data_IF_412219915917
#
_entry.id   IF_412219915917
#
_cell.length_a   1.000
_cell.length_b   1.000
_cell.length_c   1.000
_cell.angle_alpha   90.00
_cell.angle_beta   90.00
_cell.angle_gamma   90.00
#
_symmetry.space_group_name_H-M   'P 1'
#
loop_
_entity.id
_entity.type
_entity.pdbx_description
1 polymer ?
#
# COMPACT_ATOMS: atom_id res chain seq x y z
N UNK A 1 8.08 9.45 -7.36
CA UNK A 1 7.59 9.64 -8.33
C UNK A 1 7.43 11.22 -9.32
N UNK A 2 6.71 12.31 -8.12
CA UNK A 2 6.98 13.73 -8.71
C UNK A 2 8.41 14.07 -8.83
N UNK A 3 9.54 13.83 -8.05
CA UNK A 3 10.66 14.31 -8.03
C UNK A 3 11.28 13.70 -9.40
N UNK A 4 10.91 12.63 -9.48
CA UNK A 4 11.60 11.80 -10.50
C UNK A 4 11.12 12.11 -12.14
N UNK A 5 9.58 12.63 -12.10
CA UNK A 5 8.81 13.40 -13.41
C UNK A 5 9.59 14.78 -13.12
N UNK A 6 9.72 15.47 -12.55
CA UNK A 6 10.14 17.01 -12.47
C UNK A 6 11.54 17.10 -13.19
N UNK A 7 12.48 16.53 -12.78
CA UNK A 7 14.01 16.06 -12.98
C UNK A 7 14.01 15.42 -14.43
N UNK A 8 13.28 14.23 -14.80
CA UNK A 8 13.23 13.53 -15.98
C UNK A 8 14.16 14.07 -17.39
N UNK A 9 13.26 15.47 -17.54
CA UNK A 9 13.79 16.26 -18.79
C UNK A 9 14.69 16.58 -18.69
N UNK A 10 15.78 17.10 -17.55
CA UNK A 10 16.87 17.55 -17.56
C UNK A 10 18.02 16.59 -17.79
N UNK A 11 18.21 15.57 -17.31
CA UNK A 11 18.63 14.37 -16.74
C UNK A 11 18.91 13.09 -17.82
N UNK A 12 17.35 12.35 -17.73
CA UNK A 12 17.26 11.08 -18.72
C UNK A 12 16.86 11.66 -20.04
N UNK A 13 15.95 12.47 -20.54
CA UNK A 13 15.50 13.25 -21.37
C UNK A 13 14.64 11.98 -21.94
N UNK A 14 14.20 12.63 -23.26
CA UNK A 14 12.87 11.95 -23.95
C UNK A 14 11.24 12.00 -23.05
N UNK A 15 10.26 10.73 -23.29
CA UNK A 15 9.23 10.84 -22.76
C UNK A 15 9.04 10.07 -21.62
N UNK A 16 8.69 10.17 -20.48
CA UNK A 16 8.55 9.39 -19.37
C UNK A 16 8.41 8.17 -19.74
N UNK A 17 8.95 7.16 -18.79
CA UNK A 17 7.82 6.06 -18.96
C UNK A 17 6.76 5.59 -18.68
N UNK A 18 5.88 4.78 -19.07
CA UNK A 18 4.72 4.30 -18.43
C UNK A 18 4.70 3.87 -17.28
N UNK A 19 3.96 4.23 -16.15
CA UNK A 19 3.55 3.34 -14.62
C UNK A 19 2.64 2.41 -14.72
N UNK A 20 3.63 1.06 -14.34
CA UNK A 20 2.81 -0.21 -14.41
C UNK A 20 1.71 0.18 -12.96
N UNK A 21 0.75 -0.15 -13.30
CA UNK A 21 -0.44 0.06 -12.00
C UNK A 21 -0.91 -1.57 -11.55
N UNK A 22 -0.22 -2.44 -12.14
CA UNK A 22 -0.47 -3.77 -12.20
C UNK A 22 0.45 -4.86 -12.80
N UNK A 23 0.96 -5.64 -12.42
CA UNK A 23 1.92 -6.60 -13.06
C UNK A 23 1.71 -7.40 -13.31
N UNK A 24 0.99 -7.58 -13.19
CA UNK A 24 -0.03 -9.26 -13.79
C UNK A 24 0.03 -9.19 -15.20
N UNK A 25 -0.35 -8.27 -16.20
CA UNK A 25 -0.22 -8.48 -17.38
C UNK A 25 1.31 -8.53 -17.63
N UNK A 26 1.95 -7.56 -17.41
CA UNK A 26 3.43 -8.20 -17.83
C UNK A 26 4.13 -9.55 -17.43
N UNK A 27 3.80 -10.08 -16.44
CA UNK A 27 4.46 -11.40 -15.69
C UNK A 27 3.78 -12.64 -16.33
N UNK A 28 2.47 -12.07 -16.86
CA UNK A 28 1.79 -13.18 -17.36
C UNK A 28 2.41 -13.55 -18.98
N UNK A 29 3.03 -12.21 -19.74
CA UNK A 29 3.65 -12.41 -20.86
C UNK A 29 5.51 -12.97 -20.30
N UNK A 30 5.89 -12.13 -19.61
CA UNK A 30 7.23 -12.56 -19.18
C UNK A 30 7.69 -14.42 -19.01
N UNK A 31 6.22 -14.68 -17.91
CA UNK A 31 6.19 -16.32 -18.19
C UNK A 31 6.22 -17.07 -19.68
N UNK A 32 5.31 -16.34 -20.61
CA UNK A 32 6.00 -17.48 -21.92
C UNK A 32 6.71 -17.01 -22.26
N UNK A 33 7.79 -16.09 -21.98
CA UNK A 33 8.69 -15.61 -23.00
C UNK A 33 10.08 -17.21 -21.92
N UNK A 34 9.73 -17.29 -20.83
CA UNK A 34 10.45 -18.14 -19.97
C UNK A 34 9.65 -19.95 -19.93
N UNK A 35 8.68 -20.14 -21.00
CA UNK A 35 8.43 -21.29 -20.94
C UNK A 35 7.63 -21.85 -19.96
N UNK A 36 7.09 -21.10 -19.18
CA UNK A 36 6.87 -21.48 -17.58
C UNK A 36 5.15 -21.43 -17.85
N UNK A 37 4.28 -22.70 -17.53
CA UNK A 37 2.94 -22.49 -17.44
C UNK A 37 2.94 -23.00 -16.17
N UNK A 38 0.94 -22.68 -15.78
CA UNK A 38 0.54 -23.39 -14.64
C UNK A 38 -0.72 -22.81 -14.43
N UNK A 39 -1.63 -23.96 -14.05
CA UNK A 39 -2.67 -24.35 -13.70
C UNK A 39 -3.44 -23.35 -12.73
N UNK A 40 -2.48 -23.01 -11.47
CA UNK A 40 -3.07 -22.04 -10.73
C UNK A 40 -2.40 -20.21 -11.06
N UNK A 41 -2.84 -19.66 -12.21
CA UNK A 41 -1.82 -18.70 -12.66
C UNK A 41 -1.95 -17.42 -11.76
N UNK A 42 -3.23 -17.38 -11.34
CA UNK A 42 -3.02 -16.12 -9.96
C UNK A 42 -2.05 -16.76 -9.36
N UNK A 43 -2.04 -17.60 -8.40
CA UNK A 43 -1.19 -17.52 -7.68
C UNK A 43 0.50 -17.36 -7.55
N UNK A 44 0.58 -17.68 -8.87
CA UNK A 44 1.88 -18.06 -9.14
C UNK A 44 2.46 -16.34 -9.62
N UNK A 45 1.37 -15.80 -10.84
CA UNK A 45 1.47 -14.30 -10.57
C UNK A 45 1.83 -13.18 -9.30
N UNK A 46 1.36 -13.95 -8.17
CA UNK A 46 1.58 -13.04 -7.00
C UNK A 46 2.92 -13.42 -6.23
N UNK A 47 3.12 -14.83 -6.21
CA UNK A 47 4.10 -14.97 -5.78
C UNK A 47 5.60 -14.16 -6.75
N UNK A 48 5.60 -14.61 -8.10
CA UNK A 48 6.13 -13.97 -9.39
C UNK A 48 6.50 -12.67 -8.51
N UNK A 49 4.93 -11.50 -8.25
CA UNK A 49 5.52 -10.38 -8.19
C UNK A 49 6.51 -9.92 -6.67
N UNK A 50 5.58 -10.82 -5.92
CA UNK A 50 6.68 -11.15 -4.69
C UNK A 50 8.14 -11.24 -4.65
N UNK A 51 8.74 -12.07 -5.33
CA UNK A 51 10.11 -12.28 -5.15
C UNK A 51 10.76 -11.19 -5.83
N UNK A 52 10.09 -10.39 -7.08
CA UNK A 52 10.45 -9.30 -8.17
C UNK A 52 10.81 -8.65 -7.22
N UNK A 53 9.59 -7.93 -6.62
CA UNK A 53 9.86 -6.92 -5.46
C UNK A 53 10.70 -6.61 -4.33
N UNK A 54 10.96 -7.80 -3.45
CA UNK A 54 11.32 -8.04 -2.83
C UNK A 54 13.54 -8.06 -3.60
N UNK A 55 13.33 -8.12 -4.49
CA UNK A 55 14.55 -8.60 -5.21
C UNK A 55 14.91 -6.89 -6.05
N UNK A 56 14.34 -6.63 -6.52
CA UNK A 56 14.75 -4.93 -6.58
C UNK A 56 14.92 -4.05 -5.12
N UNK A 57 13.88 -3.94 -4.11
CA UNK A 57 13.91 -3.42 -3.02
C UNK A 57 15.48 -3.80 -2.38
N UNK A 58 16.05 -4.75 -2.58
CA UNK A 58 17.59 -4.75 -2.33
C UNK A 58 18.23 -5.18 -3.40
N UNK A 59 17.93 -4.49 -4.32
CA UNK A 59 18.74 -3.74 -5.78
C UNK A 59 19.44 -5.54 -6.41
N UNK A 60 19.34 -5.98 -6.44
CA UNK A 60 19.11 -7.61 -6.24
C UNK A 60 18.74 -7.43 -8.43
N UNK A 61 20.09 -7.38 -9.34
CA UNK A 61 19.69 -7.88 -10.64
C UNK A 61 18.96 -9.55 -11.08
N UNK A 62 18.27 -9.79 -11.92
CA UNK A 62 17.83 -11.08 -12.40
C UNK A 62 18.98 -11.82 -12.23
N UNK A 63 20.06 -11.97 -12.44
CA UNK A 63 21.68 -12.60 -12.03
C UNK A 63 21.94 -13.30 -11.37
N UNK A 64 21.94 -11.86 -9.86
CA UNK A 64 21.85 -12.01 -8.98
C UNK A 64 20.80 -12.52 -7.91
N UNK A 65 19.37 -12.58 -8.18
CA UNK A 65 18.75 -12.77 -7.54
C UNK A 65 18.88 -14.58 -6.63
N UNK A 66 19.54 -15.25 -7.24
CA UNK A 66 19.50 -16.70 -6.73
C UNK A 66 20.89 -16.61 -5.97
N UNK A 67 21.88 -15.94 -5.93
CA UNK A 67 22.98 -15.43 -4.95
C UNK A 67 22.41 -14.71 -3.74
N UNK A 68 21.23 -13.86 -3.70
CA UNK A 68 20.81 -13.09 -3.10
C UNK A 68 19.62 -14.16 -2.09
N UNK A 69 19.14 -14.88 -2.57
CA UNK A 69 18.21 -15.75 -1.51
C UNK A 69 19.46 -16.21 -0.52
N UNK A 70 20.57 -16.63 -0.67
CA UNK A 70 21.85 -16.73 0.25
C UNK A 70 21.90 -15.53 1.19
N UNK A 71 22.39 -14.80 0.50
CA UNK A 71 22.88 -13.63 1.31
C UNK A 71 21.85 -12.98 2.29
N UNK A 72 20.79 -13.14 1.88
CA UNK A 72 20.11 -12.62 2.86
C UNK A 72 19.14 -13.63 3.23
N UNK A 73 19.29 -15.18 3.63
CA UNK A 73 18.84 -16.01 4.00
C UNK A 73 17.22 -16.24 3.87
N UNK A 74 16.42 -15.38 2.84
CA UNK A 74 15.34 -15.65 2.11
C UNK A 74 14.87 -16.90 2.37
N UNK A 75 13.60 -17.37 3.23
CA UNK A 75 13.00 -18.49 3.23
C UNK A 75 12.01 -18.24 1.89
N UNK A 76 12.34 -19.31 0.95
CA UNK A 76 12.00 -19.04 -0.68
C UNK A 76 10.76 -20.31 -0.33
N UNK A 77 9.78 -19.94 -0.15
CA UNK A 77 8.34 -21.06 -0.33
C UNK A 77 7.34 -20.53 -0.87
N UNK A 78 7.14 -20.36 -2.16
CA UNK A 78 6.05 -19.55 -3.31
C UNK A 78 5.05 -20.66 -2.63
N UNK A 79 3.55 -20.15 -2.73
CA UNK A 79 2.81 -20.99 -2.85
C UNK A 79 2.38 -21.69 -4.04
N UNK A 80 3.09 -21.56 -4.72
CA UNK A 80 2.72 -22.30 -5.98
C UNK A 80 4.12 -22.80 -6.46
N UNK A 81 3.82 -23.94 -7.02
CA UNK A 81 5.50 -25.02 -7.32
C UNK A 81 5.91 -24.42 -8.60
N UNK A 82 6.60 -23.18 -8.44
CA UNK A 82 8.00 -22.25 -9.14
C UNK A 82 9.15 -22.81 -8.66
N UNK A 83 10.20 -23.08 -9.24
CA UNK A 83 11.79 -23.16 -8.51
C UNK A 83 12.45 -21.38 -8.52
N UNK A 84 13.43 -21.08 -7.90
CA UNK A 84 13.99 -20.00 -7.72
C UNK A 84 14.61 -19.62 -9.14
N UNK A 85 15.00 -20.95 -10.00
CA UNK A 85 15.82 -20.58 -11.42
C UNK A 85 14.44 -19.87 -12.31
N UNK A 86 13.46 -20.55 -11.60
CA UNK A 86 12.56 -20.26 -12.65
C UNK A 86 12.07 -18.64 -12.44
N UNK A 87 12.04 -18.31 -11.50
CA UNK A 87 11.77 -16.82 -10.68
C UNK A 87 12.81 -16.39 -11.39
N UNK A 88 13.78 -16.33 -11.54
CA UNK A 88 15.43 -15.52 -12.19
C UNK A 88 14.95 -15.38 -13.51
N UNK A 89 14.38 -16.71 -14.43
CA UNK A 89 14.14 -16.39 -15.73
C UNK A 89 13.05 -15.25 -16.38
N UNK A 90 12.13 -15.61 -15.48
CA UNK A 90 10.64 -14.57 -15.66
C UNK A 90 11.23 -13.27 -15.21
N UNK A 91 12.12 -13.11 -14.02
CA UNK A 91 12.70 -11.73 -13.98
C UNK A 91 13.21 -11.40 -14.68
N UNK A 92 14.36 -11.53 -15.52
CA UNK A 92 14.91 -11.46 -16.36
C UNK A 92 14.11 -10.73 -17.53
N UNK A 93 13.06 -12.13 -18.04
CA UNK A 93 11.96 -11.61 -19.39
C UNK A 93 11.22 -10.37 -18.60
N UNK A 94 10.72 -10.26 -17.75
CA UNK A 94 10.28 -9.35 -17.08
C UNK A 94 10.51 -7.88 -17.29
N UNK A 95 11.87 -7.41 -16.80
CA UNK A 95 12.52 -6.02 -17.20
C UNK A 95 12.89 -6.23 -18.43
N UNK A 96 13.67 -7.17 -19.23
CA UNK A 96 13.30 -7.38 -20.83
C UNK A 96 11.95 -6.65 -21.64
N UNK A 97 10.62 -7.21 -21.05
CA UNK A 97 9.71 -6.89 -21.46
C UNK A 97 9.49 -4.85 -21.31
N UNK A 98 9.96 -4.84 -19.75
CA UNK A 98 9.89 -3.16 -19.68
C UNK A 98 10.03 -2.58 -20.34
N UNK A 99 11.27 -2.91 -20.14
CA UNK A 99 12.41 -2.35 -21.47
C UNK A 99 11.90 -2.60 -22.70
N UNK A 100 11.66 -3.13 -23.23
CA UNK A 100 10.61 -3.31 -24.74
C UNK A 100 9.95 -2.01 -24.59
N UNK A 101 8.69 -1.80 -23.75
CA UNK A 101 7.60 -1.44 -23.61
C UNK A 101 7.69 0.28 -23.08
N UNK A 102 8.77 0.46 -22.73
CA UNK A 102 9.34 1.60 -22.10
C UNK A 102 8.23 1.72 -21.08
N UNK A 103 8.45 0.79 -19.50
CA UNK A 103 7.35 0.65 -19.14
C UNK A 103 8.26 0.57 -17.92
N UNK A 104 7.85 1.02 -16.25
CA UNK A 104 8.63 1.04 -15.31
C UNK A 104 7.38 0.76 -14.12
N UNK A 105 7.61 -0.41 -13.12
CA UNK A 105 7.14 -0.35 -11.79
C UNK A 105 7.23 0.52 -10.72
N UNK A 106 6.82 0.28 -9.31
CA UNK A 106 7.15 1.31 -8.57
C UNK A 106 7.84 1.04 -7.47
N UNK A 107 8.75 -0.23 -7.79
CA UNK A 107 10.48 -0.27 -7.62
C UNK A 107 10.99 0.48 -8.20
N UNK A 108 11.00 0.22 -9.90
CA UNK A 108 11.80 1.36 -10.59
C UNK A 108 11.89 2.65 -10.39
N UNK A 109 10.41 2.77 -10.14
CA UNK A 109 10.96 4.66 -9.44
C UNK A 109 11.61 4.93 -8.49
N UNK A 110 12.04 3.95 -7.36
CA UNK A 110 12.57 4.48 -5.99
C UNK A 110 14.01 3.79 -6.88
N UNK A 111 14.36 2.92 -7.87
CA UNK A 111 15.87 2.67 -8.26
C UNK A 111 16.40 3.75 -9.30
N UNK A 112 15.27 4.34 -10.39
CA UNK A 112 15.83 5.67 -11.07
C UNK A 112 15.75 6.69 -10.31
N UNK A 113 14.75 6.95 -9.09
CA UNK A 113 15.04 8.34 -8.46
C UNK A 113 16.77 8.09 -8.05
N UNK A 114 16.66 6.98 -7.09
CA UNK A 114 18.61 6.59 -6.36
C UNK A 114 19.49 7.03 -7.75
N UNK A 115 19.42 6.10 -9.13
CA UNK A 115 20.33 6.56 -9.56
C UNK A 115 20.86 7.99 -10.14
N UNK A 116 19.18 8.44 -10.92
CA UNK A 116 19.36 10.32 -10.97
C UNK A 116 19.94 10.86 -9.97
N UNK A 117 19.83 10.38 -8.42
CA UNK A 117 20.41 11.05 -7.74
C UNK A 117 21.71 11.09 -7.21
N UNK A 118 22.46 10.08 -7.79
CA UNK A 118 23.89 9.55 -7.46
C UNK A 118 24.51 10.24 -9.10
N UNK A 119 24.20 9.98 -9.91
CA UNK A 119 25.07 10.32 -11.08
C UNK A 119 24.96 12.09 -11.38
N UNK A 120 23.55 12.46 -11.16
CA UNK A 120 23.90 13.96 -11.31
C UNK A 120 23.34 14.76 -10.02
N UNK A 121 24.43 15.45 -9.84
CA UNK A 121 25.43 16.14 -8.89
C UNK A 121 24.02 17.55 -8.43
N UNK A 122 23.82 17.95 -9.33
CA UNK A 122 23.18 19.32 -9.72
C UNK A 122 21.42 18.97 -9.10
N UNK A 123 21.12 17.68 -9.81
CA UNK A 123 19.45 17.36 -8.93
C UNK A 123 19.87 17.22 -7.61
N UNK A 124 20.68 16.50 -7.15
CA UNK A 124 21.15 15.99 -5.70
C UNK A 124 20.99 17.29 -4.61
N UNK A 125 22.04 18.18 -5.84
CA UNK A 125 22.03 19.46 -4.48
C UNK A 125 20.69 20.28 -4.48
N UNK A 126 20.23 20.42 -5.83
CA UNK A 126 18.95 21.18 -5.59
C UNK A 126 17.91 20.63 -4.86
N UNK A 127 17.66 19.33 -4.57
CA UNK A 127 16.86 18.49 -4.07
C UNK A 127 17.03 18.70 -1.80
N UNK A 128 18.57 18.89 -2.02
CA UNK A 128 19.35 18.95 -0.80
C UNK A 128 19.04 20.48 -0.13
N UNK A 129 19.01 21.32 -1.05
CA UNK A 129 18.92 22.94 -0.92
C UNK A 129 17.25 23.23 -0.42
N UNK A 130 16.75 22.31 -0.92
CA UNK A 130 14.93 22.16 -1.01
C UNK A 130 14.20 21.87 0.23
N UNK A 131 15.25 20.37 0.63
CA UNK A 131 14.67 19.81 1.63
C UNK A 131 15.60 19.96 2.67
N UNK A 132 15.65 20.73 3.91
CA UNK A 132 16.32 20.77 5.06
C UNK A 132 16.20 19.32 6.03
N UNK A 133 15.19 19.24 6.98
CA UNK A 133 14.70 18.22 7.48
C UNK A 133 13.90 16.95 7.11
N UNK A 134 14.26 16.42 7.52
CA UNK A 134 13.67 15.11 7.17
C UNK A 134 12.80 14.00 8.56
N UNK A 135 11.65 14.16 8.48
CA UNK A 135 10.83 12.99 9.16
C UNK A 135 10.08 12.04 8.86
N UNK A 136 10.83 10.71 9.21
CA UNK A 136 10.27 9.14 8.49
C UNK A 136 9.86 8.35 9.85
N UNK A 137 8.55 8.51 9.58
CA UNK A 137 7.32 7.28 10.18
C UNK A 137 7.52 5.98 9.46
N UNK A 138 7.46 4.82 10.45
CA UNK A 138 7.38 3.42 10.28
C UNK A 138 8.72 2.83 9.80
N UNK A 139 9.72 3.31 10.92
CA UNK A 139 10.82 3.56 10.25
C UNK A 139 11.31 1.77 10.19
N UNK A 140 10.95 1.32 10.85
CA UNK A 140 10.78 -0.27 10.84
C UNK A 140 10.75 -1.20 9.78
N UNK A 141 9.66 -0.12 8.80
CA UNK A 141 9.70 -1.22 7.53
C UNK A 141 9.97 -0.54 6.40
N UNK A 142 11.45 0.38 6.67
CA UNK A 142 12.27 0.69 5.83
C UNK A 142 12.92 -0.22 5.36
N UNK A 143 13.05 -0.36 4.05
CA UNK A 143 13.84 -1.85 3.13
C UNK A 143 15.27 -0.61 2.58
N UNK A 144 16.30 -1.32 2.39
CA UNK A 144 17.74 -1.18 1.88
C UNK A 144 17.74 0.20 0.59
N UNK A 145 16.46 -0.16 0.01
CA UNK A 145 16.23 0.87 -1.38
C UNK A 145 15.62 2.54 -0.81
N UNK A 146 15.00 2.68 0.22
CA UNK A 146 14.38 3.18 0.69
C UNK A 146 15.38 4.25 1.76
N UNK A 147 15.78 3.23 2.07
CA UNK A 147 17.06 3.93 3.01
C UNK A 147 18.29 4.63 2.07
N UNK A 148 18.62 4.22 0.92
CA UNK A 148 20.14 4.68 -0.05
C UNK A 148 19.00 5.91 -0.43
N UNK A 149 18.03 6.49 -0.78
CA UNK A 149 17.04 7.30 -1.33
C UNK A 149 17.03 8.26 -0.12
N UNK A 150 16.67 7.99 1.28
CA UNK A 150 16.72 9.27 2.13
C UNK A 150 18.69 9.41 2.20
N UNK A 151 19.52 8.55 2.12
CA UNK A 151 21.01 9.24 2.54
C UNK A 151 20.98 9.72 1.35
N UNK A 152 20.46 9.70 -0.02
CA UNK A 152 21.22 10.80 -0.68
C UNK A 152 20.43 12.35 -0.53
N UNK A 153 19.16 11.95 0.16
CA UNK A 153 18.44 13.56 0.66
C UNK A 153 19.32 13.82 1.41
N UNK A 154 19.60 13.14 2.59
CA UNK A 154 20.27 14.05 3.67
C UNK A 154 21.84 14.56 3.36
N UNK A 155 22.41 13.52 2.13
CA UNK A 155 23.69 13.66 2.06
C UNK A 155 24.49 13.50 3.59
N UNK A 156 25.49 14.60 3.61
CA UNK A 156 26.16 14.75 5.54
C UNK A 156 25.60 14.93 6.49
N UNK A 157 24.27 15.47 6.43
CA UNK A 157 23.40 15.97 7.25
C UNK A 157 22.84 14.78 8.59
N UNK A 158 22.39 15.35 9.92
CA UNK A 158 22.08 14.67 10.42
C UNK A 158 20.63 15.15 11.23
N UNK A 159 19.92 16.08 9.74
CA UNK A 159 18.97 16.72 10.35
C UNK A 159 17.85 16.14 10.15
N UNK A 160 17.31 15.14 10.83
CA UNK A 160 16.58 13.95 10.39
C UNK A 160 15.71 13.73 11.78
N UNK A 161 14.57 13.25 12.16
CA UNK A 161 13.53 12.39 13.45
C UNK A 161 13.27 11.09 12.64
N UNK A 162 13.75 9.76 13.02
CA UNK A 162 13.03 8.97 13.16
C UNK A 162 11.89 8.16 13.60
N UNK A 163 11.01 7.55 13.24
CA UNK A 163 9.59 7.00 14.54
C UNK A 163 9.44 5.53 14.21
N UNK A 164 9.84 4.73 15.07
CA UNK A 164 8.88 3.54 14.66
C UNK A 164 8.84 1.91 15.65
N UNK A 165 8.80 1.39 15.94
CA UNK A 165 8.36 0.43 16.48
C UNK A 165 9.11 -1.11 15.90
N UNK A 166 10.76 -1.60 16.41
CA UNK A 166 10.69 -3.31 16.10
C UNK A 166 9.90 -3.85 16.15
N UNK A 167 8.94 -4.10 17.00
CA UNK A 167 7.59 -5.29 17.17
C UNK A 167 6.81 -5.41 16.52
N UNK A 168 6.78 -4.03 15.52
CA UNK A 168 5.81 -3.93 14.42
C UNK A 168 6.06 -4.22 12.90
N UNK A 169 7.37 -4.83 12.91
CA UNK A 169 7.67 -4.87 11.41
C UNK A 169 7.07 -6.10 10.73
N UNK A 170 6.18 -5.82 9.99
CA UNK A 170 5.64 -6.73 9.18
C UNK A 170 5.88 -6.97 7.93
N UNK A 171 6.75 -5.49 6.86
CA UNK A 171 6.67 -5.76 5.56
C UNK A 171 8.25 -6.45 5.03
N UNK A 172 8.69 -7.32 6.10
CA UNK A 172 9.99 -8.20 5.90
C UNK A 172 9.81 -9.05 4.91
N UNK A 173 8.97 -9.52 4.58
CA UNK A 173 8.19 -10.55 3.19
C UNK A 173 8.96 -9.54 1.73
N UNK A 174 9.16 -8.32 1.84
CA UNK A 174 9.08 -7.17 0.80
C UNK A 174 10.62 -6.98 0.80
N UNK A 175 11.31 -6.75 1.74
CA UNK A 175 12.37 -6.38 1.61
C UNK A 175 12.86 -5.54 2.74
N UNK A 176 12.01 -5.10 3.61
CA UNK A 176 11.79 -4.27 4.93
C UNK A 176 12.99 -4.54 5.36
N UNK A 177 13.52 -4.17 6.32
CA UNK A 177 14.66 -4.46 7.64
C UNK A 177 14.75 -3.79 8.71
N UNK A 178 13.85 -4.07 10.40
CA UNK A 178 14.13 -2.93 11.27
C UNK A 178 15.70 -2.75 11.82
N UNK A 179 16.78 -3.29 11.08
CA UNK A 179 18.17 -3.03 11.22
C UNK A 179 18.01 -1.95 11.56
N UNK A 180 17.76 -1.05 10.12
CA UNK A 180 17.96 0.39 10.25
C UNK A 180 17.12 1.76 11.00
N UNK A 181 16.13 0.88 11.71
CA UNK A 181 15.77 1.46 13.60
C UNK A 181 16.70 0.90 14.09
N UNK A 182 16.95 0.07 14.60
CA UNK A 182 18.02 -0.70 15.70
C UNK A 182 19.04 -0.28 15.99
N UNK A 183 20.06 0.05 14.90
CA UNK A 183 21.16 0.76 14.71
C UNK A 183 21.49 2.24 14.43
N UNK A 184 20.20 3.13 14.08
CA UNK A 184 20.05 4.68 14.42
C UNK A 184 20.74 4.94 15.12
N UNK A 185 21.43 4.82 16.56
CA UNK A 185 22.61 5.60 17.05
C UNK A 185 23.44 5.26 16.52
N UNK A 186 24.17 4.27 15.99
CA UNK A 186 25.62 3.57 15.87
C UNK A 186 25.62 4.83 14.34
N UNK A 187 24.69 4.86 13.35
CA UNK A 187 25.00 5.75 12.21
C UNK A 187 24.77 7.18 12.62
N UNK A 188 24.09 7.58 13.58
CA UNK A 188 23.93 8.91 14.36
C UNK A 188 23.96 8.85 15.83
N UNK A 189 25.57 9.08 16.03
CA UNK A 189 26.10 9.42 17.65
C UNK A 189 25.39 9.97 18.73
N UNK A 190 24.84 11.92 18.05
CA UNK A 190 24.50 12.62 18.74
C UNK A 190 22.95 12.67 18.55
N UNK A 191 22.10 11.29 18.16
CA UNK A 191 20.90 11.14 18.07
C UNK A 191 20.45 11.50 19.68
N UNK A 192 19.61 11.78 19.55
CA UNK A 192 18.68 11.96 20.88
C UNK A 192 17.63 10.92 20.90
N UNK A 193 17.43 10.02 21.67
CA UNK A 193 16.42 8.78 21.67
C UNK A 193 15.47 8.94 22.60
N UNK A 194 14.18 8.98 22.44
CA UNK A 194 12.84 9.66 23.24
C UNK A 194 12.37 8.13 23.25
N UNK A 195 11.74 7.15 24.12
CA UNK A 195 11.03 6.16 23.69
C UNK A 195 9.43 7.05 24.53
N UNK A 196 8.58 6.28 24.18
CA UNK A 196 7.36 6.76 24.61
C UNK A 196 6.49 5.29 25.09
N UNK A 197 6.92 4.84 25.80
CA UNK A 197 6.06 3.90 27.04
C UNK A 197 4.54 3.99 27.05
N UNK A 198 4.29 4.92 27.21
CA UNK A 198 2.36 5.20 27.48
C UNK A 198 1.70 5.03 26.13
N UNK A 199 0.55 4.15 26.40
CA UNK A 199 -0.52 3.83 25.04
C UNK A 199 -1.27 4.80 25.32
N UNK A 200 -1.89 5.60 24.53
CA UNK A 200 -3.09 6.58 24.22
C UNK A 200 -4.37 5.81 23.52
N UNK A 201 -4.12 4.67 22.98
CA UNK A 201 -5.21 4.34 21.94
C UNK A 201 -5.99 2.90 22.62
N UNK A 202 -5.40 2.35 23.59
CA UNK A 202 -6.54 0.97 23.87
C UNK A 202 -6.59 0.62 25.38
N UNK A 203 -7.58 0.26 26.04
CA UNK A 203 -7.39 -0.17 27.10
C UNK A 203 -6.95 -1.07 27.96
N UNK A 204 -6.24 -0.71 29.52
CA UNK A 204 -5.57 -1.60 30.16
C UNK A 204 -5.41 -3.07 30.17
N UNK A 205 -6.88 -3.61 29.76
CA UNK A 205 -6.79 -5.05 29.25
C UNK A 205 -6.45 -5.47 27.98
N UNK A 206 -6.70 -4.06 26.83
CA UNK A 206 -5.89 -4.60 25.46
C UNK A 206 -4.75 -4.87 25.34
N UNK A 207 -3.73 -3.36 26.05
CA UNK A 207 -2.34 -3.26 26.10
C UNK A 207 -1.82 -4.63 26.83
N UNK A 208 -2.27 -4.84 27.83
CA UNK A 208 -1.57 -6.20 28.79
C UNK A 208 -2.13 -7.22 28.29
N UNK A 209 -2.67 -7.87 27.10
CA UNK A 209 -3.03 -8.69 26.01
C UNK A 209 -2.18 -8.95 25.03
N UNK A 210 -1.76 -7.59 25.06
CA UNK A 210 -0.67 -7.49 23.58
C UNK A 210 0.74 -7.42 24.34
N UNK A 211 0.66 -7.08 25.25
CA UNK A 211 2.34 -7.07 26.28
C UNK A 211 2.46 -8.56 26.58
N UNK A 212 1.83 -9.39 26.84
CA UNK A 212 1.82 -10.76 27.09
C UNK A 212 2.57 -11.50 25.86
N UNK A 213 1.63 -11.26 24.53
CA UNK A 213 2.01 -11.86 23.51
C UNK A 213 3.79 -11.61 23.14
N UNK A 214 3.82 -10.42 23.19
CA UNK A 214 4.80 -9.85 22.74
C UNK A 214 6.59 -10.31 23.81
N UNK A 215 6.15 -10.36 24.95
CA UNK A 215 6.96 -10.85 26.39
C UNK A 215 7.26 -12.64 25.96
N UNK A 216 5.94 -13.30 24.97
CA UNK A 216 6.71 -15.01 24.58
C UNK A 216 6.99 -14.82 23.45
N UNK A 217 7.19 -13.95 22.41
CA UNK A 217 7.74 -13.77 20.95
C UNK A 217 9.41 -13.36 21.54
N UNK A 218 9.50 -12.23 22.91
CA UNK A 218 10.61 -11.76 23.56
C UNK A 218 10.82 -10.64 22.14
N UNK A 219 10.28 -10.02 21.94
CA UNK A 219 9.93 -8.77 20.64
C UNK A 219 9.52 -7.29 21.33
N UNK A 220 10.30 -6.04 21.04
CA UNK A 220 10.29 -4.95 21.41
C UNK A 220 10.00 -4.48 23.06
N UNK A 221 9.82 -3.52 23.18
CA UNK A 221 9.31 -3.10 24.55
C UNK A 221 7.69 -2.84 25.10
N UNK A 222 7.06 -3.12 26.55
CA UNK A 222 6.12 -3.05 26.62
C UNK A 222 5.77 -1.81 27.13
N UNK A 223 4.11 -1.64 26.67
CA UNK A 223 3.31 -0.18 26.97
C UNK A 223 2.66 -0.42 28.53
N UNK A 224 2.55 0.91 28.88
CA UNK A 224 1.93 1.31 29.81
C UNK A 224 0.45 1.72 29.50
N UNK A 225 -0.43 0.90 30.27
CA UNK A 225 -1.04 2.11 29.94
C UNK A 225 -2.02 2.77 30.81
N UNK A 226 -2.48 3.98 30.24
CA UNK A 226 -3.20 5.49 31.02
C UNK A 226 -4.33 5.73 30.84
N UNK A 227 -4.73 4.85 29.99
CA UNK A 227 -6.56 4.87 29.73
C UNK A 227 -7.41 4.08 31.04
N UNK A 228 -8.71 4.56 30.95
CA UNK A 228 -9.82 4.24 31.36
C UNK A 228 -9.78 2.42 31.62
N UNK A 229 -10.17 1.55 32.28
CA UNK A 229 -10.48 -0.08 32.10
C UNK A 229 -11.21 0.15 31.14
N UNK A 230 -11.63 -0.97 30.55
CA UNK A 230 -13.01 -1.47 29.69
C UNK A 230 -12.77 -2.89 29.15
N UNK A 231 -13.58 -3.69 28.54
CA UNK A 231 -13.78 -4.64 28.15
C UNK A 231 -12.25 -5.67 27.67
N UNK A 232 -11.97 -7.15 28.29
CA UNK A 232 -11.44 -7.79 28.25
C UNK A 232 -11.56 -8.19 26.61
N UNK A 233 -10.35 -8.61 25.83
CA UNK A 233 -10.74 -9.02 24.47
C UNK A 233 -11.23 -10.46 24.51
N UNK A 234 -12.15 -10.87 23.26
CA UNK A 234 -12.26 -12.25 23.48
C UNK A 234 -12.20 -12.96 22.18
N UNK A 235 -11.53 -14.31 22.43
CA UNK A 235 -11.66 -15.18 21.90
C UNK A 235 -12.31 -16.12 21.84
N UNK A 236 -12.70 -16.54 20.42
CA UNK A 236 -13.77 -17.65 20.47
C UNK A 236 -13.57 -18.93 18.89
N UNK A 237 -13.51 -19.49 19.53
CA UNK A 237 -13.45 -20.59 18.32
C UNK A 237 -14.78 -20.85 17.41
N UNK A 238 -15.21 -20.91 16.44
CA UNK A 238 -16.38 -21.96 15.37
C UNK A 238 -15.99 -22.77 14.38
N UNK A 239 -16.59 -23.48 14.00
CA UNK A 239 -16.24 -24.65 13.29
C UNK A 239 -16.59 -24.51 11.94
N UNK A 240 -16.69 -23.03 11.58
CA UNK A 240 -16.62 -22.76 10.06
C UNK A 240 -16.49 -21.50 9.72
N UNK A 241 -15.61 -20.90 8.49
CA UNK A 241 -15.81 -19.56 8.54
C UNK A 241 -17.29 -19.06 8.42
N UNK A 242 -17.88 -19.85 7.80
CA UNK A 242 -19.53 -19.30 7.87
C UNK A 242 -20.19 -19.18 8.99
N UNK A 243 -20.18 -19.98 9.87
CA UNK A 243 -20.39 -19.82 11.38
C UNK A 243 -19.72 -18.53 12.05
N UNK A 244 -18.30 -18.33 11.74
CA UNK A 244 -17.81 -17.60 12.47
C UNK A 244 -18.38 -15.91 11.96
N UNK A 245 -18.85 -15.86 10.31
CA UNK A 245 -19.21 -14.66 9.74
C UNK A 245 -20.68 -14.37 10.36
N UNK A 246 -21.41 -15.44 10.63
CA UNK A 246 -23.60 -15.02 10.84
C UNK A 246 -22.71 -14.86 12.38
N UNK A 247 -21.86 -15.53 13.19
CA UNK A 247 -21.69 -14.96 14.43
C UNK A 247 -21.32 -13.46 14.77
N UNK A 248 -20.19 -13.05 14.09
CA UNK A 248 -19.72 -11.86 13.79
C UNK A 248 -20.83 -10.44 13.36
N UNK A 249 -21.77 -11.01 12.13
CA UNK A 249 -22.81 -10.14 11.76
C UNK A 249 -23.88 -9.93 13.11
N UNK A 250 -23.98 -11.15 13.92
CA UNK A 250 -25.41 -10.72 14.99
C UNK A 250 -24.33 -9.64 16.27
N UNK A 251 -22.84 -10.14 16.00
CA UNK A 251 -22.49 -9.17 17.43
C UNK A 251 -22.37 -7.58 16.59
N UNK A 252 -21.89 -7.48 15.61
CA UNK A 252 -22.23 -6.14 14.61
C UNK A 252 -23.37 -5.32 14.71
N UNK A 253 -24.11 -6.35 14.48
CA UNK A 253 -25.74 -5.51 15.03
C UNK A 253 -26.10 -5.41 16.40
N UNK A 254 -25.93 -6.13 17.29
CA UNK A 254 -25.86 -5.74 18.52
C UNK A 254 -25.09 -4.17 19.30
N UNK A 255 -23.67 -4.43 18.31
CA UNK A 255 -23.18 -3.26 18.63
C UNK A 255 -24.06 -1.93 17.81
N UNK A 256 -24.10 -1.96 17.17
CA UNK A 256 -24.98 -0.37 15.94
C UNK A 256 -26.14 -0.60 17.00
N UNK A 257 -26.92 -1.45 17.82
CA UNK A 257 -28.02 -1.19 17.91
C UNK A 257 -27.49 -0.90 19.52
N UNK A 258 -26.69 -0.45 19.91
CA UNK A 258 -25.97 -0.11 21.04
C UNK A 258 -25.58 1.24 20.68
N UNK A 259 -25.64 1.71 19.99
CA UNK A 259 -25.05 3.13 19.34
C UNK A 259 -23.62 3.34 18.84
N UNK A 260 -23.22 2.14 18.58
CA UNK A 260 -21.82 2.27 17.55
C UNK A 260 -22.37 2.44 16.14
N UNK A 261 -21.37 3.31 15.83
CA UNK A 261 -21.26 3.66 14.29
C UNK A 261 -20.47 2.59 13.63
N UNK A 262 -21.27 2.73 12.56
CA UNK A 262 -20.48 1.15 11.49
C UNK A 262 -18.91 1.52 10.83
N UNK A 263 -18.62 2.89 11.28
CA UNK A 263 -17.42 3.63 10.51
C UNK A 263 -16.19 3.32 11.98
N UNK A 264 -17.27 3.09 13.28
CA UNK A 264 -16.23 2.73 14.21
C UNK A 264 -15.68 0.91 14.79
N UNK A 265 -16.32 0.50 13.57
CA UNK A 265 -16.20 -1.27 13.80
C UNK A 265 -14.69 -1.60 12.57
N UNK A 266 -13.65 -1.94 12.96
CA UNK A 266 -12.77 -2.91 11.38
C UNK A 266 -13.07 -3.85 12.13
N UNK A 267 -12.88 -4.81 11.04
CA UNK A 267 -12.64 -6.21 10.55
C UNK A 267 -11.20 -6.70 9.91
N UNK A 268 -10.26 -7.61 10.60
CA UNK A 268 -8.85 -7.99 9.85
C UNK A 268 -8.76 -9.10 9.86
N UNK A 269 -8.61 -9.20 8.52
CA UNK A 269 -8.00 -10.79 8.18
C UNK A 269 -6.90 -11.39 8.13
N UNK A 270 -6.10 -12.09 8.01
CA UNK A 270 -5.21 -12.56 7.53
C UNK A 270 -4.63 -12.53 5.68
N UNK A 271 -6.04 -12.92 5.40
CA UNK A 271 -5.84 -13.03 3.66
C UNK A 271 -7.33 -11.75 3.35
N UNK A 272 -7.03 -11.24 1.77
CA UNK A 272 -8.41 -10.86 1.32
C UNK A 272 -9.62 -12.18 1.18
N UNK A 273 -8.94 -13.04 0.76
CA UNK A 273 -10.44 -14.27 -0.09
C UNK A 273 -11.32 -14.52 1.77
N UNK A 274 -10.73 -14.31 3.26
CA UNK A 274 -11.25 -14.33 4.22
C UNK A 274 -12.31 -12.65 4.54
N UNK A 275 -11.87 -11.85 3.51
CA UNK A 275 -13.14 -10.78 3.64
C UNK A 275 -14.10 -11.10 2.86
N UNK A 276 -14.08 -11.48 1.46
CA UNK A 276 -15.32 -11.96 0.70
C UNK A 276 -16.06 -13.12 1.77
N UNK A 277 -15.97 -13.68 2.13
CA UNK A 277 -17.25 -14.26 2.83
C UNK A 277 -18.03 -13.53 3.80
N UNK A 278 -17.18 -12.21 4.70
CA UNK A 278 -17.69 -11.74 5.51
C UNK A 278 -17.68 -10.51 4.46
N UNK A 279 -18.05 -10.15 3.60
CA UNK A 279 -18.49 -9.16 2.91
C UNK A 279 -20.02 -9.79 2.71
N UNK A 280 -20.14 -10.54 2.28
CA UNK A 280 -21.19 -11.55 1.26
C UNK A 280 -22.28 -11.76 2.95
N UNK A 281 -22.08 -12.26 3.79
CA UNK A 281 -22.50 -11.98 4.70
C UNK A 281 -23.53 -10.78 5.95
N UNK A 282 -22.47 -9.62 5.74
CA UNK A 282 -23.05 -8.38 6.37
C UNK A 282 -23.87 -7.66 4.98
N UNK A 283 -23.68 -8.03 3.78
CA UNK A 283 -24.59 -7.58 2.72
C UNK A 283 -25.83 -8.63 2.68
N UNK A 284 -25.87 -9.44 3.12
CA UNK A 284 -27.12 -10.13 3.89
C UNK A 284 -27.76 -9.73 4.95
N UNK A 285 -26.95 -9.39 5.41
CA UNK A 285 -27.76 -8.81 7.09
C UNK A 285 -27.99 -7.00 7.00
N UNK A 286 -27.65 -6.74 5.56
CA UNK A 286 -27.68 -5.22 5.37
C UNK A 286 -27.07 -4.45 5.84
N UNK A 287 -25.75 -4.67 6.22
CA UNK A 287 -24.73 -3.59 7.18
C UNK A 287 -24.36 -3.09 6.00
N UNK A 288 -23.60 -1.84 6.21
CA UNK A 288 -23.12 -0.55 5.62
C UNK A 288 -21.31 -1.57 5.64
N UNK A 289 -20.27 -1.65 4.94
CA UNK A 289 -19.55 -2.08 4.79
C UNK A 289 -18.48 -1.96 3.71
N UNK A 290 -17.40 -1.73 4.04
CA UNK A 290 -16.79 -1.12 3.23
C UNK A 290 -15.15 -2.33 3.03
N UNK A 291 -14.87 -2.80 2.04
CA UNK A 291 -13.84 -3.44 1.99
C UNK A 291 -12.68 -2.87 1.73
N UNK A 292 -11.37 -1.72 2.14
CA UNK A 292 -9.93 -1.72 1.51
C UNK A 292 -9.57 -2.88 0.54
N UNK A 293 -9.94 -2.86 -0.70
CA UNK A 293 -9.94 -3.40 -1.66
C UNK A 293 -8.74 -2.70 -2.50
N UNK A 294 -7.52 -3.47 -3.33
CA UNK A 294 -6.26 -2.80 -4.01
C UNK A 294 -7.15 -1.87 -5.43
N UNK A 295 -8.20 -2.20 -5.66
CA UNK A 295 -8.78 -1.27 -6.71
C UNK A 295 -9.66 -0.21 -6.17
N UNK A 296 -8.46 1.27 -6.51
CA UNK A 296 -9.25 2.54 -5.98
C UNK A 296 -10.40 2.44 -6.61
N UNK A 297 -11.74 3.11 -6.21
CA UNK A 297 -12.96 2.96 -6.70
C UNK A 297 -12.65 3.79 -8.31
N UNK A 298 -11.71 5.07 -7.82
CA UNK A 298 -11.27 5.53 -8.80
C UNK A 298 -10.69 4.87 -10.33
N UNK A 299 -10.34 3.85 -10.08
CA UNK A 299 -9.53 2.92 -11.22
C UNK A 299 -10.53 1.72 -11.79
N UNK A 300 -11.76 2.20 -11.36
CA UNK A 300 -12.62 0.97 -11.90
C UNK A 300 -12.83 1.38 -13.40
N UNK A 301 -12.76 0.62 -14.53
CA UNK A 301 -13.15 1.40 -15.78
C UNK A 301 -14.54 1.87 -16.19
N UNK A 302 -15.69 1.67 -15.22
CA UNK A 302 -16.68 2.55 -15.63
C UNK A 302 -16.58 3.66 -14.61
N UNK A 303 -15.87 3.82 -13.73
CA UNK A 303 -15.61 5.18 -12.63
C UNK A 303 -14.92 6.02 -13.58
N UNK A 304 -13.64 5.21 -14.23
CA UNK A 304 -12.79 6.18 -15.16
C UNK A 304 -14.02 7.03 -16.47
N UNK A 305 -14.44 5.92 -17.09
CA UNK A 305 -15.18 6.62 -18.36
C UNK A 305 -16.40 8.15 -17.55
N UNK A 306 -16.45 7.31 -16.72
CA UNK A 306 -17.75 8.76 -15.71
C UNK A 306 -17.01 9.64 -15.54
N UNK A 307 -16.13 9.53 -15.09
CA UNK A 307 -15.05 11.29 -14.75
C UNK A 307 -14.76 11.11 -15.79
N UNK A 308 -14.45 10.51 -17.05
CA UNK A 308 -13.78 11.44 -18.42
C UNK A 308 -15.15 12.18 -19.18
N UNK A 309 -16.40 11.26 -18.75
CA UNK A 309 -17.36 12.00 -19.83
C UNK A 309 -18.08 13.36 -18.72
N UNK A 310 -17.79 13.08 -17.15
CA UNK A 310 -18.32 14.18 -16.59
C UNK A 310 -16.70 15.58 -16.58
N UNK A 311 -16.07 15.51 -17.17
CA UNK A 311 -14.41 16.07 -17.11
C UNK A 311 -14.97 16.81 -19.20
N UNK A 312 -15.27 16.07 -20.00
CA UNK A 312 -15.45 16.72 -21.15
C UNK A 312 -16.74 16.82 -21.09
N UNK A 313 -17.74 17.45 -20.09
CA UNK A 313 -19.06 18.08 -20.07
C UNK A 313 -18.58 19.00 -19.26
N UNK A 314 -17.66 18.71 -18.44
CA UNK A 314 -17.40 20.28 -17.40
C UNK A 314 -16.79 21.24 -18.28
N UNK A 315 -16.12 20.89 -19.48
CA UNK A 315 -15.75 22.37 -20.57
C UNK A 315 -17.31 22.74 -20.70
N UNK A 316 -17.77 21.97 -21.13
CA UNK A 316 -19.42 22.61 -22.00
C UNK A 316 -20.50 23.06 -20.98
N UNK A 317 -20.85 23.44 -19.75
CA UNK A 317 -21.81 23.20 -18.90
C UNK A 317 -21.43 25.13 -18.69
N UNK A 318 -22.86 25.72 -19.14
CA UNK A 318 -23.57 26.95 -19.57
C UNK A 318 -23.79 27.43 -18.61
N UNK A 319 -24.69 26.41 -17.67
CA UNK A 319 -25.88 27.35 -16.67
C UNK A 319 -26.35 25.81 -15.31
N UNK A 320 -26.95 24.80 -15.68
CA UNK A 320 -27.51 24.29 -14.62
C UNK A 320 -26.29 23.04 -14.64
N UNK A 321 -25.43 23.14 -13.75
CA UNK A 321 -24.48 21.85 -13.74
C UNK A 321 -24.95 20.51 -13.23
N UNK A 322 -25.94 20.67 -12.65
CA UNK A 322 -26.29 19.48 -11.48
C UNK A 322 -27.41 18.43 -12.68
N UNK A 323 -28.40 19.13 -13.71
CA UNK A 323 -28.69 18.65 -14.53
C UNK A 323 -27.52 17.98 -15.72
N UNK A 324 -26.66 18.97 -15.89
CA UNK A 324 -25.43 18.61 -16.82
C UNK A 324 -24.91 17.26 -16.36
N UNK A 325 -24.72 17.19 -14.89
CA UNK A 325 -24.08 15.90 -14.37
C UNK A 325 -25.30 14.73 -14.63
N UNK A 326 -26.25 15.07 -14.52
CA UNK A 326 -27.92 13.96 -14.37
C UNK A 326 -27.30 13.68 -15.59
N UNK A 327 -27.58 14.15 -16.61
CA UNK A 327 -27.23 13.85 -18.33
C UNK A 327 -26.09 13.28 -18.49
N UNK A 328 -25.05 13.44 -17.85
CA UNK A 328 -23.70 12.91 -18.24
C UNK A 328 -23.57 11.77 -17.95
N UNK A 329 -24.32 11.25 -16.80
CA UNK A 329 -24.34 9.83 -16.35
C UNK A 329 -25.52 9.44 -16.39
N UNK A 330 -26.79 9.65 -17.44
CA UNK A 330 -27.60 8.78 -17.59
C UNK A 330 -27.16 7.66 -18.51
N UNK A 331 -26.19 7.42 -19.45
CA UNK A 331 -25.54 5.87 -20.25
C UNK A 331 -25.06 5.29 -19.07
N UNK A 332 -24.47 5.52 -17.56
CA UNK A 332 -23.76 4.70 -16.48
C UNK A 332 -24.78 3.82 -15.76
N UNK A 333 -26.03 4.22 -15.89
CA UNK A 333 -27.55 3.42 -15.65
C UNK A 333 -28.19 3.97 -14.01
N UNK A 334 -28.32 2.65 -13.60
CA UNK A 334 -28.81 3.46 -12.16
C UNK A 334 -27.92 2.53 -10.83
N UNK A 335 -26.62 2.69 -11.54
CA UNK A 335 -25.18 2.15 -10.36
C UNK A 335 -25.28 2.23 -9.16
N UNK A 336 -24.84 1.95 -8.07
CA UNK A 336 -24.90 2.56 -6.74
C UNK A 336 -23.78 3.80 -6.84
N UNK A 337 -22.59 3.56 -7.25
CA UNK A 337 -21.70 4.63 -8.07
C UNK A 337 -22.63 6.05 -8.50
N UNK A 338 -23.64 5.96 -8.94
CA UNK A 338 -23.67 6.92 -9.96
C UNK A 338 -24.93 7.64 -8.80
N UNK A 339 -25.42 6.65 -8.00
CA UNK A 339 -26.00 7.37 -7.12
C UNK A 339 -25.21 8.09 -5.86
N UNK A 340 -24.17 7.60 -5.52
CA UNK A 340 -22.71 8.01 -4.82
C UNK A 340 -22.82 9.51 -5.31
N UNK A 341 -22.16 9.26 -6.70
CA UNK A 341 -22.10 10.53 -7.07
C UNK A 341 -23.34 11.63 -7.06
N UNK A 342 -24.44 11.41 -7.25
CA UNK A 342 -25.59 12.68 -7.42
C UNK A 342 -26.12 12.98 -5.88
N UNK A 343 -25.38 11.80 -5.22
CA UNK A 343 -26.06 12.24 -3.46
C UNK A 343 -24.43 13.24 -3.50
N UNK A 344 -23.69 13.27 -3.60
CA UNK A 344 -22.18 14.31 -3.22
C UNK A 344 -22.44 15.30 -3.78
N UNK A 345 -22.78 15.26 -5.29
CA UNK A 345 -23.14 16.23 -6.06
C UNK A 345 -24.38 16.85 -5.44
N UNK A 346 -25.80 16.54 -4.79
CA UNK A 346 -26.39 17.44 -3.89
C UNK A 346 -26.21 18.05 -2.64
N UNK A 347 -25.33 17.16 -2.55
CA UNK A 347 -24.31 17.61 -0.58
C UNK A 347 -23.96 18.73 -0.77
N UNK A 348 -22.12 18.63 -2.30
CA UNK A 348 -21.54 20.15 -2.53
C UNK A 348 -22.56 21.27 -3.06
N UNK A 349 -23.66 20.95 -3.72
CA UNK A 349 -24.62 21.96 -4.24
C UNK A 349 -25.04 22.46 -3.26
N UNK A 350 -25.81 21.89 -2.12
CA UNK A 350 -26.12 22.50 -0.82
C UNK A 350 -24.99 23.31 -0.09
N UNK A 351 -23.78 23.13 -0.06
CA UNK A 351 -22.89 23.70 0.51
C UNK A 351 -22.29 25.10 -0.38
N UNK A 352 -23.03 25.14 -1.49
CA UNK A 352 -22.84 26.49 -2.50
C UNK A 352 -21.85 26.23 -3.40
N UNK A 353 -21.80 24.87 -3.96
CA UNK A 353 -21.11 24.11 -5.06
C UNK A 353 -21.94 24.73 -6.07
N UNK A 354 -20.51 25.40 -7.47
CA UNK A 354 -22.02 26.42 -8.53
C UNK A 354 -21.21 25.63 -9.43
N UNK A 355 -20.85 24.99 -10.04
CA UNK A 355 -19.99 24.19 -11.12
C UNK A 355 -19.75 22.93 -11.08
N UNK A 356 -20.07 22.61 -12.74
CA UNK A 356 -19.45 20.84 -13.26
C UNK A 356 -17.54 20.53 -12.71
N UNK A 357 -16.96 21.85 -13.05
CA UNK A 357 -16.01 22.21 -13.01
C UNK A 357 -15.33 22.03 -11.68
N UNK A 358 -15.88 22.36 -10.66
CA UNK A 358 -15.38 22.53 -9.37
C UNK A 358 -15.87 21.34 -8.64
N UNK A 359 -16.94 20.66 -9.18
CA UNK A 359 -17.59 18.85 -8.72
C UNK A 359 -16.49 17.68 -8.62
N UNK A 360 -15.41 18.08 -10.14
CA UNK A 360 -14.49 17.49 -10.61
C UNK A 360 -13.00 17.68 -9.29
#
# INVERSE_FOLDING_TARGET
>A
LKQLIYFWPETLGGRFPSLLTSKTGFLSEAMKRADISSSKKSSLLRDLAGEIEWAKVLTLAPDQYLQGLSDYSRVFNPSSKISAEQVAKVYEAYESLKKQERAIDFEDVLLLTVGMLEEEREVRERVRDQYRYFTVDEYQDVSPLQQRLLDLWLGKRDDICVVGDPAQTIYSFAGASPAFLLNFTAKYPNAEVIRLSAGYRSTPEIINTANTILRSANLGHELDAINSHGEKPIAKGYKSQSDEAQALVLLIKEDIAGGLATNEIAILTRTNSQLEVLENALDEAGIENQIRNSERFFNRPQVREMIGAIRSASVLSESDWLADLRDCLKPFGQSEFVRSFMQLAGELEAEGLTSLRAFL
#
